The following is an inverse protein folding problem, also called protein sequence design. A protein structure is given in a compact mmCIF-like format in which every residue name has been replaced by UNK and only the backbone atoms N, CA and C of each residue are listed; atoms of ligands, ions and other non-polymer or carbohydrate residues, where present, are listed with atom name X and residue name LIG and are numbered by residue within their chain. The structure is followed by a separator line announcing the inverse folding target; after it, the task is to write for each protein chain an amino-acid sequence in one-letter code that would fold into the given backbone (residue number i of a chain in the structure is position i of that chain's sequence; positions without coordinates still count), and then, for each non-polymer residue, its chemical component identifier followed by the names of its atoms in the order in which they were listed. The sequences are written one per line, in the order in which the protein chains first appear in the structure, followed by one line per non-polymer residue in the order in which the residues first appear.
data_IF_951106025861
#
_entry.id   IF_951106025861
#
_cell.length_a   1.000
_cell.length_b   1.000
_cell.length_c   1.000
_cell.angle_alpha   90.00
_cell.angle_beta   90.00
_cell.angle_gamma   90.00
#
_symmetry.space_group_name_H-M   'P 1'
#
loop_
_entity.id
_entity.type
_entity.pdbx_description
1 polymer ?
#
# COMPACT_ATOMS: atom_id res chain seq x y z
N UNK A 1 63.31 11.09 28.25
CA UNK A 1 63.73 9.19 28.31
C UNK A 1 62.86 8.64 29.23
N UNK A 2 61.73 8.27 29.20
CA UNK A 2 60.77 7.35 29.90
C UNK A 2 60.21 6.47 28.86
N UNK A 3 59.76 4.66 29.31
CA UNK A 3 59.57 3.72 28.32
C UNK A 3 58.03 3.78 28.34
N UNK A 4 57.35 3.12 27.28
CA UNK A 4 56.00 3.00 26.71
C UNK A 4 55.89 1.62 27.82
N UNK A 5 54.80 1.32 28.15
CA UNK A 5 54.40 -0.13 28.34
C UNK A 5 52.67 -0.15 27.60
N UNK A 6 52.07 -0.58 26.91
CA UNK A 6 50.73 -0.88 26.33
C UNK A 6 49.95 -2.30 27.09
N UNK A 7 48.64 -2.33 27.36
CA UNK A 7 47.70 -3.57 28.06
C UNK A 7 47.51 -4.06 26.99
N UNK A 8 47.42 -5.61 27.21
CA UNK A 8 47.07 -6.85 26.57
C UNK A 8 45.35 -7.16 26.13
N UNK A 9 45.34 -7.65 24.85
CA UNK A 9 44.03 -8.34 24.54
C UNK A 9 43.90 -9.43 24.83
N UNK A 10 42.71 -10.06 25.03
CA UNK A 10 42.71 -11.98 25.22
C UNK A 10 41.79 -12.52 23.85
N UNK A 11 43.09 -13.64 23.94
CA UNK A 11 42.38 -14.47 22.91
C UNK A 11 41.37 -15.09 22.85
N UNK A 12 40.03 -15.06 21.86
CA UNK A 12 39.27 -16.43 21.46
C UNK A 12 39.00 -17.06 20.47
N UNK A 13 39.35 -18.20 20.82
CA UNK A 13 38.97 -19.72 20.72
C UNK A 13 38.25 -19.72 19.00
N UNK A 14 39.05 -20.79 17.89
CA UNK A 14 38.67 -21.21 16.68
C UNK A 14 37.88 -22.19 16.72
N UNK A 15 36.47 -21.86 16.25
CA UNK A 15 35.60 -23.23 16.55
C UNK A 15 36.14 -24.45 15.10
N UNK A 16 35.48 -24.89 15.27
CA UNK A 16 35.97 -26.22 14.20
C UNK A 16 34.10 -26.87 13.60
N UNK A 17 34.68 -26.80 12.15
CA UNK A 17 33.41 -27.04 11.33
C UNK A 17 32.76 -28.36 11.14
N UNK A 18 32.12 -29.25 11.45
CA UNK A 18 31.02 -30.48 11.36
C UNK A 18 30.31 -30.13 10.37
N UNK A 19 30.58 -31.05 9.34
CA UNK A 19 29.76 -31.31 7.95
C UNK A 19 28.70 -31.63 8.54
N UNK A 20 27.17 -31.55 7.99
CA UNK A 20 25.96 -32.25 7.97
C UNK A 20 25.25 -31.54 6.90
N UNK A 21 24.67 -32.43 5.63
CA UNK A 21 23.80 -32.73 4.87
C UNK A 21 22.65 -32.92 5.64
N UNK A 22 21.47 -32.45 5.37
CA UNK A 22 20.24 -33.32 4.91
C UNK A 22 19.81 -33.00 3.48
N UNK A 23 19.57 -34.13 2.75
CA UNK A 23 18.67 -34.27 1.50
C UNK A 23 17.05 -34.07 1.99
N UNK A 24 16.38 -33.21 1.63
CA UNK A 24 14.80 -33.31 1.58
C UNK A 24 14.07 -32.83 0.47
N UNK A 25 13.55 -33.75 0.27
CA UNK A 25 12.05 -33.64 -1.10
C UNK A 25 11.22 -33.04 -0.25
N UNK A 26 10.33 -31.83 -1.08
CA UNK A 26 9.30 -31.79 -0.67
C UNK A 26 8.91 -30.72 -2.19
N UNK A 27 7.86 -31.36 -3.30
CA UNK A 27 7.10 -30.60 -3.73
C UNK A 27 5.80 -31.11 -3.13
N UNK A 28 4.68 -30.07 -3.69
CA UNK A 28 3.21 -29.89 -2.83
C UNK A 28 3.26 -29.24 -1.58
N UNK A 29 3.50 -28.19 -0.89
CA UNK A 29 2.61 -27.75 -0.27
C UNK A 29 1.37 -26.36 -0.01
N UNK A 30 1.79 -25.93 -1.07
CA UNK A 30 1.43 -24.28 -1.54
C UNK A 30 -0.31 -23.92 -2.27
N UNK A 31 -0.73 -25.19 -1.86
CA UNK A 31 -2.75 -24.58 -2.27
C UNK A 31 -3.09 -25.14 -0.67
N UNK A 32 -2.92 -25.69 0.21
CA UNK A 32 -3.41 -25.47 1.32
C UNK A 32 -3.38 -24.84 2.58
N UNK A 33 -1.84 -23.29 2.23
CA UNK A 33 -1.82 -22.32 2.88
C UNK A 33 -2.65 -20.93 2.47
N UNK A 34 -3.09 -21.06 1.52
CA UNK A 34 -4.17 -19.59 0.79
C UNK A 34 -5.63 -20.00 1.15
N UNK A 35 -6.30 -21.35 1.78
CA UNK A 35 -7.32 -20.98 2.48
C UNK A 35 -7.45 -20.69 3.88
N UNK A 36 -6.33 -20.93 4.63
CA UNK A 36 -6.48 -20.67 5.91
C UNK A 36 -6.16 -18.95 5.92
N UNK A 37 -5.11 -18.32 5.54
CA UNK A 37 -5.09 -16.99 5.37
C UNK A 37 -6.14 -16.48 4.90
N UNK A 38 -6.89 -16.59 4.38
CA UNK A 38 -8.35 -16.23 3.88
C UNK A 38 -9.35 -16.40 4.78
N UNK A 39 -9.08 -17.47 5.71
CA UNK A 39 -10.32 -17.30 6.53
C UNK A 39 -9.95 -16.70 8.04
N UNK A 40 -8.95 -16.09 8.21
CA UNK A 40 -7.91 -15.55 9.16
C UNK A 40 -8.35 -13.57 9.15
N UNK A 41 -8.05 -13.62 7.68
CA UNK A 41 -8.48 -12.38 6.77
C UNK A 41 -9.38 -11.92 7.41
N UNK A 42 -11.06 -13.42 6.92
CA UNK A 42 -12.06 -12.53 7.02
C UNK A 42 -13.01 -12.87 8.49
N UNK A 43 -12.18 -13.20 9.59
CA UNK A 43 -12.00 -13.46 10.85
C UNK A 43 -11.84 -11.99 11.69
N UNK A 44 -10.90 -11.17 11.10
CA UNK A 44 -10.23 -10.05 11.25
C UNK A 44 -11.33 -9.10 11.16
N UNK A 45 -11.35 -9.08 9.54
CA UNK A 45 -12.42 -8.02 9.17
C UNK A 45 -13.87 -8.27 9.95
N UNK A 46 -14.21 -9.61 10.03
CA UNK A 46 -15.77 -9.50 10.90
C UNK A 46 -15.51 -8.78 12.41
N UNK A 47 -14.76 -8.71 12.76
CA UNK A 47 -14.56 -8.11 14.64
C UNK A 47 -14.87 -6.81 14.41
N UNK A 48 -14.01 -6.20 13.08
CA UNK A 48 -13.82 -4.92 13.06
C UNK A 48 -15.17 -4.14 12.51
N UNK A 49 -16.12 -4.58 11.59
CA UNK A 49 -17.07 -4.49 11.31
C UNK A 49 -18.45 -4.47 11.65
N UNK A 50 -18.66 -5.31 13.14
CA UNK A 50 -19.70 -5.47 13.78
C UNK A 50 -20.16 -4.23 14.66
N UNK A 51 -19.23 -3.03 15.11
CA UNK A 51 -19.54 -1.66 15.84
C UNK A 51 -20.20 -0.53 14.72
N UNK A 52 -19.70 -0.67 13.07
CA UNK A 52 -19.57 0.47 11.74
C UNK A 52 -21.56 0.47 11.76
N UNK A 53 -22.00 -1.01 11.57
CA UNK A 53 -23.61 -1.87 10.96
C UNK A 53 -24.28 -1.00 11.50
N UNK A 54 -24.38 -1.43 13.29
CA UNK A 54 -25.08 -0.95 14.14
C UNK A 54 -25.68 0.95 14.13
N UNK A 55 -24.60 1.45 13.49
CA UNK A 55 -24.69 3.07 13.32
C UNK A 55 -25.90 3.50 12.35
N UNK A 56 -25.15 2.66 11.17
CA UNK A 56 -26.25 3.17 10.13
C UNK A 56 -27.61 2.83 10.31
N UNK A 57 -28.37 2.37 11.19
CA UNK A 57 -29.73 1.63 10.52
C UNK A 57 -30.86 2.54 11.57
N UNK A 58 -30.22 3.34 12.59
CA UNK A 58 -30.74 4.33 13.13
C UNK A 58 -31.58 5.92 12.57
N UNK A 59 -31.03 6.12 11.42
CA UNK A 59 -31.15 7.76 10.91
C UNK A 59 -32.19 7.53 9.32
N UNK A 60 -33.23 7.09 9.33
CA UNK A 60 -33.80 7.43 8.23
C UNK A 60 -35.26 6.87 8.28
N UNK A 61 -35.75 6.63 9.15
CA UNK A 61 -37.68 6.85 9.16
C UNK A 61 -38.55 8.40 10.06
N UNK A 62 -38.79 8.89 8.69
CA UNK A 62 -40.43 10.04 8.92
C UNK A 62 -40.42 11.01 7.67
N UNK A 63 -41.14 10.39 7.22
CA UNK A 63 -41.82 11.65 6.84
C UNK A 63 -42.86 10.73 5.18
N UNK A 64 -43.98 11.15 5.96
CA UNK A 64 -45.13 11.16 4.51
C UNK A 64 -45.82 10.61 3.71
N UNK A 65 -47.09 10.14 4.23
CA UNK A 65 -48.08 9.16 3.30
C UNK A 65 -48.24 9.58 1.97
N UNK A 66 -48.37 8.83 0.72
CA UNK A 66 -49.26 8.37 -0.25
C UNK A 66 -49.18 8.09 -1.14
N UNK A 67 -47.86 7.90 -1.82
CA UNK A 67 -47.71 7.01 -2.84
C UNK A 67 -46.43 5.98 -2.65
N UNK A 68 -46.80 4.74 -2.80
CA UNK A 68 -45.98 3.69 -1.83
C UNK A 68 -44.80 4.02 -2.82
N UNK A 69 -43.26 3.95 -2.62
CA UNK A 69 -42.16 4.29 -3.38
C UNK A 69 -42.14 2.78 -4.30
N UNK A 70 -41.99 2.88 -5.14
CA UNK A 70 -41.74 1.82 -6.04
C UNK A 70 -40.63 1.51 -5.61
N UNK A 71 -40.17 1.08 -4.42
CA UNK A 71 -39.13 0.23 -3.70
C UNK A 71 -38.35 -0.39 -4.81
N UNK A 72 -37.39 0.25 -5.48
CA UNK A 72 -36.48 -0.50 -6.47
C UNK A 72 -35.34 -0.97 -5.64
N UNK A 73 -35.57 -2.18 -5.88
CA UNK A 73 -34.95 -3.40 -5.05
C UNK A 73 -34.05 -3.48 -5.85
N UNK A 74 -32.47 -2.65 -4.87
CA UNK A 74 -31.06 -3.03 -5.52
C UNK A 74 -30.87 -4.42 -5.88
N UNK A 75 -31.70 -5.20 -5.59
CA UNK A 75 -31.41 -6.82 -6.19
C UNK A 75 -31.64 -6.30 -8.01
N UNK A 76 -32.14 -5.26 -8.52
CA UNK A 76 -33.00 -5.47 -9.52
C UNK A 76 -32.16 -4.20 -10.33
N UNK A 77 -30.35 -3.71 -9.83
CA UNK A 77 -29.51 -2.84 -10.56
C UNK A 77 -28.76 -3.85 -11.57
N UNK A 78 -28.93 -3.62 -12.96
CA UNK A 78 -27.35 -4.22 -13.76
C UNK A 78 -26.08 -4.21 -13.00
N UNK A 79 -25.81 -5.49 -12.99
CA UNK A 79 -23.98 -5.44 -12.42
C UNK A 79 -23.25 -4.91 -12.66
N UNK A 80 -23.15 -4.21 -14.11
CA UNK A 80 -22.58 -2.98 -14.34
C UNK A 80 -22.56 -1.85 -13.56
N UNK A 81 -23.76 -1.26 -13.02
CA UNK A 81 -24.16 -0.14 -12.29
C UNK A 81 -23.89 -0.66 -10.74
N UNK A 82 -23.88 -1.38 -10.21
CA UNK A 82 -23.02 -1.81 -8.67
C UNK A 82 -21.68 -1.86 -8.84
N UNK A 83 -21.16 -2.44 -10.08
CA UNK A 83 -19.50 -2.00 -9.81
C UNK A 83 -19.18 -0.88 -9.99
N UNK A 84 -19.83 0.01 -10.85
CA UNK A 84 -19.33 1.58 -10.77
C UNK A 84 -19.84 2.50 -9.74
N UNK A 85 -20.92 2.16 -9.12
CA UNK A 85 -21.01 2.40 -7.81
C UNK A 85 -20.04 2.17 -6.75
N UNK A 86 -19.78 0.85 -6.26
CA UNK A 86 -18.70 0.06 -5.84
C UNK A 86 -17.60 0.99 -5.91
N UNK A 87 -16.95 1.41 -7.52
CA UNK A 87 -15.78 1.77 -8.08
C UNK A 87 -15.26 3.39 -6.80
N UNK A 88 -16.95 4.20 -7.21
CA UNK A 88 -17.06 5.29 -6.44
C UNK A 88 -17.04 5.48 -5.02
N UNK A 89 -17.53 4.40 -4.35
CA UNK A 89 -18.38 4.12 -3.20
C UNK A 89 -16.61 4.29 -2.39
N UNK A 90 -15.61 3.39 -3.04
CA UNK A 90 -13.95 2.92 -2.93
C UNK A 90 -13.26 4.38 -3.33
N UNK A 91 -13.28 4.90 -4.34
CA UNK A 91 -12.67 5.89 -4.37
C UNK A 91 -12.66 6.95 -3.28
N UNK A 92 -14.21 7.42 -3.15
CA UNK A 92 -14.40 8.32 -2.12
C UNK A 92 -13.84 8.21 -0.85
N UNK A 93 -14.47 6.84 -0.26
CA UNK A 93 -13.82 6.25 1.29
C UNK A 93 -11.75 6.40 0.90
N UNK A 94 -11.80 6.08 0.01
CA UNK A 94 -10.31 6.05 -0.15
C UNK A 94 -9.52 8.03 0.35
N UNK A 95 -10.15 8.39 -0.53
CA UNK A 95 -9.79 9.74 -0.32
C UNK A 95 -9.79 10.69 0.52
N UNK A 96 -11.08 9.95 1.61
CA UNK A 96 -12.14 10.49 2.68
C UNK A 96 -11.09 10.01 3.90
N UNK A 97 -9.92 9.27 3.53
CA UNK A 97 -9.21 8.77 5.20
C UNK A 97 -10.28 7.52 5.54
N UNK A 98 -10.90 6.68 5.14
CA UNK A 98 -11.88 5.95 5.94
C UNK A 98 -10.32 4.89 5.73
N UNK A 99 -10.26 4.15 6.90
CA UNK A 99 -9.26 3.14 7.20
C UNK A 99 -9.72 1.90 6.29
N UNK A 100 -8.23 1.23 5.74
CA UNK A 100 -8.95 0.66 4.71
C UNK A 100 -9.09 -0.90 4.96
N UNK A 101 -8.98 -1.14 6.57
CA UNK A 101 -9.99 -2.33 7.10
C UNK A 101 -11.46 -2.50 6.65
N UNK A 102 -12.17 -0.88 6.57
CA UNK A 102 -13.40 -0.87 6.64
C UNK A 102 -13.86 -0.62 5.04
N UNK A 103 -12.55 -0.33 4.62
CA UNK A 103 -13.10 -0.12 3.01
C UNK A 103 -13.52 -0.62 2.05
N UNK A 104 -12.98 -2.25 2.00
CA UNK A 104 -14.11 -3.54 1.50
C UNK A 104 -14.99 -4.53 2.41
N UNK A 105 -14.79 -4.03 3.74
CA UNK A 105 -15.32 -4.64 4.61
C UNK A 105 -16.96 -4.53 4.28
N UNK A 106 -17.37 -3.29 4.60
CA UNK A 106 -18.75 -2.46 4.43
C UNK A 106 -18.96 -3.20 3.03
N UNK A 107 -18.77 -3.21 1.98
CA UNK A 107 -19.25 -4.28 1.11
C UNK A 107 -19.16 -5.25 0.47
N UNK A 108 -18.19 -5.96 0.82
CA UNK A 108 -18.15 -7.84 0.87
C UNK A 108 -18.67 -8.15 2.38
N UNK A 109 -20.12 -7.37 3.21
CA UNK A 109 -20.34 -8.11 4.13
C UNK A 109 -22.21 -7.66 3.67
N UNK A 110 -22.37 -6.81 2.82
CA UNK A 110 -23.68 -7.02 2.21
C UNK A 110 -24.40 -8.05 2.29
N UNK A 111 -24.02 -8.69 1.05
CA UNK A 111 -24.72 -9.94 0.62
C UNK A 111 -23.65 -10.59 -0.36
N UNK A 112 -24.36 -11.91 -0.07
CA UNK A 112 -23.60 -12.91 -0.98
C UNK A 112 -23.16 -12.76 -2.49
N UNK A 113 -24.35 -11.83 -3.23
CA UNK A 113 -24.01 -11.19 -4.54
C UNK A 113 -23.11 -10.33 -5.09
N UNK A 114 -22.76 -9.19 -4.02
CA UNK A 114 -22.16 -7.84 -3.63
C UNK A 114 -20.64 -8.72 -3.53
N UNK A 115 -20.40 -9.61 -2.27
CA UNK A 115 -19.43 -10.31 -2.27
C UNK A 115 -18.20 -10.73 -4.06
N UNK A 116 -19.53 -11.46 -4.31
CA UNK A 116 -19.33 -12.13 -5.31
C UNK A 116 -18.67 -11.30 -7.31
N UNK A 117 -19.70 -10.33 -6.54
CA UNK A 117 -19.38 -8.95 -7.62
C UNK A 117 -17.83 -8.54 -7.70
N UNK A 118 -17.46 -8.06 -5.94
CA UNK A 118 -16.27 -7.14 -5.74
C UNK A 118 -15.20 -8.11 -6.45
N UNK A 119 -15.50 -9.52 -5.90
CA UNK A 119 -14.61 -10.75 -6.13
C UNK A 119 -13.74 -11.03 -7.57
N UNK A 120 -14.68 -10.58 -8.27
CA UNK A 120 -15.10 -10.89 -9.65
C UNK A 120 -14.42 -9.57 -10.82
N UNK A 121 -14.72 -9.05 -10.08
CA UNK A 121 -14.20 -7.47 -10.97
C UNK A 121 -12.63 -7.11 -10.36
N UNK A 122 -11.51 -7.15 -10.81
CA UNK A 122 -10.36 -6.57 -10.14
C UNK A 122 -9.99 -4.98 -10.18
N UNK A 123 -10.73 -4.47 -10.94
CA UNK A 123 -11.00 -2.82 -10.88
C UNK A 123 -11.20 -2.16 -9.61
N UNK A 124 -12.22 -3.22 -8.49
CA UNK A 124 -12.31 -2.53 -7.47
C UNK A 124 -11.35 -2.82 -6.48
N UNK A 125 -10.21 -3.53 -7.12
CA UNK A 125 -8.90 -3.67 -6.03
C UNK A 125 -8.07 -3.25 -6.03
N UNK A 126 -7.92 -2.02 -7.34
CA UNK A 126 -7.03 -1.47 -8.11
C UNK A 126 -6.37 -0.46 -7.25
N UNK A 127 -7.42 0.29 -6.57
CA UNK A 127 -6.37 1.29 -5.73
C UNK A 127 -6.33 0.56 -4.05
N UNK A 128 -5.02 0.96 -3.33
CA UNK A 128 -4.93 0.08 -2.63
C UNK A 128 -4.46 1.37 -1.69
N UNK A 129 -5.19 1.70 -0.22
CA UNK A 129 -4.83 2.32 0.95
C UNK A 129 -3.60 1.70 1.60
N UNK A 130 -3.15 2.26 2.54
CA UNK A 130 -1.97 1.68 3.00
C UNK A 130 -2.06 1.93 4.94
N UNK A 131 -2.69 3.12 4.77
CA UNK A 131 -3.18 3.34 6.23
C UNK A 131 -3.89 2.58 7.00
N UNK A 132 -3.87 2.23 8.39
CA UNK A 132 -4.76 0.93 8.86
C UNK A 132 -5.20 -0.39 8.11
N UNK A 133 -4.48 -0.65 7.07
CA UNK A 133 -5.02 -1.51 6.22
C UNK A 133 -3.91 -2.82 6.58
N UNK A 134 -4.55 -4.16 6.62
CA UNK A 134 -3.49 -4.92 7.52
C UNK A 134 -3.03 -5.44 6.48
N UNK A 135 -1.59 -6.00 6.90
CA UNK A 135 -0.60 -6.97 5.33
C UNK A 135 -1.79 -7.69 4.19
N UNK A 136 -2.56 -8.63 5.18
CA UNK A 136 -3.14 -9.78 4.55
C UNK A 136 -3.97 -8.61 3.77
N UNK A 137 -4.87 -7.97 3.96
CA UNK A 137 -5.69 -6.99 3.06
C UNK A 137 -4.74 -6.30 2.09
N UNK A 138 -3.81 -5.94 2.03
CA UNK A 138 -3.06 -5.41 0.94
C UNK A 138 -2.70 -6.73 0.08
N UNK A 139 -2.01 -8.07 0.61
CA UNK A 139 -2.44 -9.13 -0.30
C UNK A 139 -3.03 -9.40 -1.23
N UNK A 140 -4.43 -9.62 -0.45
CA UNK A 140 -5.54 -10.01 -1.17
C UNK A 140 -5.99 -8.92 -2.18
N UNK A 141 -5.82 -7.87 -2.03
CA UNK A 141 -5.79 -6.32 -3.09
C UNK A 141 -4.79 -6.67 -4.60
N UNK A 142 -3.65 -6.75 -3.56
CA UNK A 142 -2.61 -6.61 -4.91
C UNK A 142 -2.89 -8.52 -5.68
N UNK A 143 -3.42 -9.55 -5.29
CA UNK A 143 -3.73 -10.89 -5.99
C UNK A 143 -4.66 -10.49 -6.50
N UNK A 144 -5.83 -9.92 -6.27
CA UNK A 144 -7.30 -9.49 -7.09
C UNK A 144 -7.40 -8.44 -8.22
N UNK A 145 -6.41 -7.50 -8.05
CA UNK A 145 -6.15 -7.08 -8.87
C UNK A 145 -5.41 -7.16 -10.83
N UNK A 146 -4.79 -8.37 -10.15
CA UNK A 146 -4.51 -9.01 -11.59
C UNK A 146 -3.39 -8.65 -12.29
N UNK A 147 -3.59 -8.35 -13.66
CA UNK A 147 -2.87 -7.14 -14.11
C UNK A 147 -3.42 -5.37 -14.65
N UNK A 148 -4.02 -5.21 -13.63
CA UNK A 148 -4.70 -3.92 -13.84
C UNK A 148 -3.78 -3.03 -13.06
N UNK A 149 -3.21 -1.69 -13.89
CA UNK A 149 -2.68 -0.51 -13.07
C UNK A 149 -3.39 -0.16 -11.94
N UNK A 150 -2.08 0.13 -11.01
CA UNK A 150 -2.45 0.45 -9.66
C UNK A 150 -2.11 1.59 -9.33
N UNK A 151 -3.47 2.07 -8.17
CA UNK A 151 -2.97 3.31 -7.42
C UNK A 151 -3.20 2.80 -5.98
N UNK A 152 -1.65 3.42 -5.27
CA UNK A 152 -1.33 3.15 -4.17
C UNK A 152 -1.39 4.38 -3.25
N UNK A 153 -1.68 4.99 -2.23
CA UNK A 153 -2.39 5.42 -1.46
C UNK A 153 -1.98 5.48 0.34
N UNK A 154 -1.69 6.34 0.36
CA UNK A 154 -1.64 6.68 2.39
C UNK A 154 -0.48 6.92 2.90
N UNK A 155 -0.48 6.68 4.36
CA UNK A 155 0.47 6.76 5.29
C UNK A 155 1.13 5.48 5.51
N UNK A 156 2.45 5.33 5.80
CA UNK A 156 3.32 4.37 6.24
C UNK A 156 3.62 4.32 7.49
N UNK A 157 3.30 3.64 8.52
CA UNK A 157 3.05 3.68 9.85
C UNK A 157 3.45 2.26 10.31
N UNK A 158 3.39 2.55 11.64
CA UNK A 158 4.00 0.67 11.99
C UNK A 158 4.60 -0.31 11.80
N UNK A 159 4.49 -0.98 12.53
CA UNK A 159 5.58 -2.64 12.42
C UNK A 159 5.36 -3.20 11.40
N UNK A 160 4.47 -3.41 10.35
CA UNK A 160 4.60 -3.31 9.09
C UNK A 160 4.74 -2.71 7.85
N UNK A 161 5.08 -1.62 8.40
CA UNK A 161 5.52 -0.59 6.98
C UNK A 161 5.90 -1.15 5.84
N UNK A 162 7.28 -1.16 6.69
CA UNK A 162 8.06 -1.84 5.55
C UNK A 162 8.01 -3.31 4.98
N UNK A 163 6.95 -3.75 5.04
CA UNK A 163 6.90 -5.24 4.84
C UNK A 163 5.27 -4.67 3.62
N UNK A 164 4.67 -3.93 3.53
CA UNK A 164 3.51 -3.78 2.92
C UNK A 164 4.52 -2.80 1.97
N UNK A 165 5.59 -1.91 1.96
CA UNK A 165 5.87 -1.48 1.07
C UNK A 165 6.50 -2.23 -0.04
N UNK A 166 7.24 -3.22 0.84
CA UNK A 166 8.25 -4.27 -0.15
C UNK A 166 7.29 -4.99 -1.34
N UNK A 167 5.99 -5.54 -0.22
CA UNK A 167 4.86 -5.64 -1.09
C UNK A 167 4.37 -5.39 -2.57
N UNK A 168 3.84 -4.05 -1.95
CA UNK A 168 3.08 -3.10 -3.31
C UNK A 168 4.49 -2.69 -4.44
N UNK A 169 6.04 -2.84 -4.06
CA UNK A 169 7.01 -2.39 -4.97
C UNK A 169 7.04 -3.79 -6.08
N UNK A 170 7.16 -4.80 -5.34
CA UNK A 170 6.67 -6.01 -6.34
C UNK A 170 6.27 -5.68 -7.57
N UNK A 171 5.17 -4.92 -7.28
CA UNK A 171 4.02 -4.77 -8.19
C UNK A 171 4.58 -3.38 -9.38
N UNK A 172 5.75 -3.09 -9.03
CA UNK A 172 6.02 -1.56 -9.47
C UNK A 172 5.76 -1.40 -10.79
N UNK A 173 5.63 -2.35 -11.70
CA UNK A 173 5.58 -2.06 -13.03
C UNK A 173 4.49 -1.68 -13.45
N UNK A 174 3.19 -2.09 -12.80
CA UNK A 174 1.72 -1.97 -12.26
C UNK A 174 1.68 -0.14 -11.84
N UNK A 175 2.47 0.33 -11.16
CA UNK A 175 1.67 1.21 -10.30
C UNK A 175 1.71 2.62 -11.23
N UNK A 176 0.27 2.94 -11.86
CA UNK A 176 0.49 4.24 -11.90
C UNK A 176 0.18 5.11 -11.25
N UNK A 177 -0.35 5.52 -9.48
CA UNK A 177 -0.74 6.15 -9.16
C UNK A 177 0.31 5.93 -7.74
N UNK A 178 1.17 6.21 -7.46
CA UNK A 178 1.82 6.36 -5.76
C UNK A 178 2.21 7.66 -5.24
N UNK A 179 1.06 7.66 -3.60
CA UNK A 179 0.95 9.13 -3.09
C UNK A 179 1.46 8.47 -1.46
N UNK A 180 2.58 8.28 -1.22
CA UNK A 180 3.28 7.99 0.13
C UNK A 180 3.58 9.05 1.15
N UNK A 181 3.13 8.84 1.99
CA UNK A 181 3.23 9.47 3.41
C UNK A 181 4.58 8.40 4.38
N UNK A 182 5.65 9.05 4.33
CA UNK A 182 6.77 8.07 5.15
C UNK A 182 6.82 8.65 6.15
N UNK A 183 6.76 8.08 6.98
CA UNK A 183 6.86 8.02 8.66
C UNK A 183 9.02 8.45 9.40
N UNK A 184 9.29 7.10 8.22
CA UNK A 184 10.61 6.90 8.64
C UNK A 184 11.67 7.08 7.26
N UNK A 185 12.86 7.62 7.49
CA UNK A 185 14.10 7.38 6.72
C UNK A 185 14.36 5.97 6.19
N UNK A 186 14.15 5.08 7.23
CA UNK A 186 14.31 3.48 6.72
C UNK A 186 13.20 3.17 5.44
N UNK A 187 11.80 3.53 5.52
CA UNK A 187 11.35 3.25 4.67
C UNK A 187 11.50 3.70 2.70
N UNK A 188 12.20 5.20 3.12
CA UNK A 188 12.78 5.66 2.01
C UNK A 188 13.94 4.62 1.46
N UNK A 189 14.49 4.21 2.29
CA UNK A 189 15.54 3.15 1.80
C UNK A 189 15.13 1.79 1.34
N UNK A 190 14.16 1.20 1.85
CA UNK A 190 13.26 0.41 1.34
C UNK A 190 12.73 0.35 -0.03
N UNK A 191 12.15 1.30 -0.45
CA UNK A 191 11.67 2.47 -1.10
C UNK A 191 12.78 2.54 -2.69
N UNK A 192 14.14 3.01 -2.18
CA UNK A 192 15.10 3.19 -2.95
C UNK A 192 15.69 1.38 -3.32
N UNK A 193 15.72 0.77 -2.45
CA UNK A 193 16.50 -0.68 -2.91
C UNK A 193 15.45 -1.87 -3.31
N UNK A 194 14.11 -1.73 -3.38
CA UNK A 194 13.23 -2.50 -3.97
C UNK A 194 13.01 -2.46 -5.19
N UNK A 195 12.77 -0.32 -5.78
CA UNK A 195 12.00 -0.22 -7.17
C UNK A 195 12.36 -1.05 -8.13
N UNK A 196 13.79 -1.71 -7.72
CA UNK A 196 14.33 -2.22 -9.19
C UNK A 196 14.26 -1.44 -10.62
N UNK A 197 13.29 -2.45 -11.99
CA UNK A 197 13.59 -1.84 -13.26
C UNK A 197 12.86 -0.50 -13.18
N UNK A 198 11.75 0.08 -12.05
CA UNK A 198 11.03 0.90 -12.43
C UNK A 198 9.57 1.04 -11.90
N UNK A 199 8.97 2.20 -12.40
CA UNK A 199 7.78 2.63 -12.65
C UNK A 199 6.88 2.81 -13.95
N UNK A 200 7.07 2.44 -15.04
CA UNK A 200 6.95 2.62 -16.32
C UNK A 200 5.14 2.95 -16.51
N UNK A 201 4.77 2.71 -15.66
CA UNK A 201 3.28 3.00 -16.16
C UNK A 201 3.00 4.23 -15.12
N UNK A 202 3.71 5.21 -14.23
CA UNK A 202 3.44 6.08 -13.23
C UNK A 202 2.50 7.68 -13.82
N UNK A 203 1.67 7.82 -13.73
CA UNK A 203 1.59 9.06 -14.18
C UNK A 203 1.01 9.74 -12.66
N UNK A 204 1.41 9.51 -11.65
CA UNK A 204 1.14 10.45 -10.64
C UNK A 204 2.25 9.48 -9.52
N UNK A 205 3.10 11.01 -9.15
CA UNK A 205 4.13 10.80 -7.45
C UNK A 205 3.95 12.01 -6.91
N UNK A 206 3.39 11.34 -5.71
CA UNK A 206 3.34 12.26 -4.47
C UNK A 206 4.32 11.15 -3.07
N UNK A 207 5.18 12.21 -2.57
CA UNK A 207 6.15 11.37 -1.93
C UNK A 207 6.07 12.42 -0.79
N UNK A 208 5.94 12.27 0.53
CA UNK A 208 6.11 13.06 2.00
C UNK A 208 7.39 12.28 2.89
N UNK A 209 8.17 12.91 3.09
CA UNK A 209 9.33 12.12 3.83
C UNK A 209 9.32 12.79 5.27
N UNK A 210 9.78 12.00 6.23
CA UNK A 210 9.73 12.90 7.15
C UNK A 210 10.96 13.85 7.75
N UNK A 211 10.77 15.19 7.86
CA UNK A 211 11.85 15.52 8.73
C UNK A 211 12.66 15.82 9.46
N UNK A 212 13.94 14.91 9.15
CA UNK A 212 14.98 14.52 10.45
C UNK A 212 15.82 15.61 10.91
N UNK A 213 14.83 16.49 11.93
CA UNK A 213 16.00 17.64 11.79
C UNK A 213 16.81 17.34 12.87
N UNK A 214 17.87 16.46 13.09
CA UNK A 214 18.58 15.78 14.20
C UNK A 214 19.67 14.92 13.17
N UNK A 215 19.18 14.20 12.56
CA UNK A 215 20.02 13.34 11.88
C UNK A 215 21.65 13.61 10.97
N UNK A 216 22.36 13.05 11.10
CA UNK A 216 23.15 12.78 10.73
C UNK A 216 23.00 12.89 9.07
N UNK A 217 24.41 13.10 8.03
CA UNK A 217 24.11 13.89 6.79
C UNK A 217 22.25 12.86 5.68
N UNK A 218 21.83 14.13 5.13
CA UNK A 218 20.87 13.74 4.78
C UNK A 218 20.68 12.82 3.83
N UNK A 219 19.89 11.41 3.63
CA UNK A 219 20.24 10.63 2.88
C UNK A 219 19.57 11.14 1.82
N UNK A 220 20.10 10.87 0.19
CA UNK A 220 20.28 10.60 -0.55
C UNK A 220 19.30 9.84 -1.82
N UNK A 221 17.43 10.04 -1.72
CA UNK A 221 17.32 9.27 -2.65
C UNK A 221 17.72 9.83 -4.17
N UNK A 222 17.73 7.99 -4.29
CA UNK A 222 17.90 8.11 -5.97
C UNK A 222 16.67 7.83 -6.61
N UNK A 223 16.07 9.31 -7.30
CA UNK A 223 14.48 9.17 -7.75
C UNK A 223 14.77 8.64 -9.04
N UNK A 224 16.08 8.39 -9.55
CA UNK A 224 15.85 7.73 -11.40
C UNK A 224 14.84 6.70 -11.25
N UNK A 225 14.49 6.11 -10.34
CA UNK A 225 13.63 4.66 -10.21
C UNK A 225 11.98 4.99 -10.77
N UNK A 226 11.73 6.50 -10.47
CA UNK A 226 10.60 6.81 -10.67
C UNK A 226 10.05 7.44 -11.93
N UNK A 227 11.35 7.38 -12.53
CA UNK A 227 10.75 7.82 -13.87
C UNK A 227 10.12 7.62 -14.70
N UNK A 228 9.52 8.42 -15.47
CA UNK A 228 8.29 7.79 -16.64
C UNK A 228 7.74 9.14 -17.60
N UNK A 229 7.80 8.50 -18.57
CA UNK A 229 7.36 9.16 -19.75
C UNK A 229 5.89 9.89 -19.62
N UNK A 230 5.22 9.32 -19.06
CA UNK A 230 3.40 9.16 -18.43
C UNK A 230 3.48 10.15 -17.58
N UNK A 231 4.32 10.63 -16.57
CA UNK A 231 4.54 10.98 -15.15
C UNK A 231 3.71 12.77 -15.75
N UNK A 232 2.48 12.79 -15.15
CA UNK A 232 1.77 13.74 -15.34
C UNK A 232 1.14 15.09 -13.43
N UNK A 233 1.56 14.51 -12.42
CA UNK A 233 1.48 14.88 -11.44
C UNK A 233 3.18 14.59 -10.25
N UNK A 234 3.65 15.59 -10.53
CA UNK A 234 5.16 15.27 -9.19
C UNK A 234 4.90 16.28 -8.33
N UNK A 235 4.25 15.68 -6.89
CA UNK A 235 4.29 16.26 -5.67
C UNK A 235 5.65 15.86 -4.86
N UNK A 236 6.50 16.67 -4.33
CA UNK A 236 7.61 16.37 -3.09
C UNK A 236 7.54 16.82 -2.27
N UNK A 237 7.71 16.34 -0.60
CA UNK A 237 8.03 17.25 0.37
C UNK A 237 9.43 16.80 0.91
N UNK A 238 9.96 17.64 1.43
CA UNK A 238 10.52 17.03 2.61
C UNK A 238 11.56 16.30 2.03
N UNK A 239 11.99 15.53 0.50
CA UNK A 239 13.00 14.68 0.29
C UNK A 239 14.38 15.59 -0.18
N UNK A 240 15.57 15.07 0.13
CA UNK A 240 16.74 15.55 -0.29
C UNK A 240 17.22 14.71 -1.35
N UNK A 241 17.21 15.12 -2.82
CA UNK A 241 18.05 14.23 -3.38
C UNK A 241 18.96 14.93 -4.30
N UNK A 242 19.97 14.50 -5.54
CA UNK A 242 21.13 14.78 -5.87
C UNK A 242 20.34 15.15 -7.27
N UNK A 243 19.43 14.87 -7.93
CA UNK A 243 19.10 15.98 -9.02
C UNK A 243 17.59 15.57 -9.43
N UNK A 244 16.39 16.29 -9.48
CA UNK A 244 15.34 16.40 -10.28
C UNK A 244 14.77 16.04 -11.59
N UNK A 245 15.84 16.28 -12.18
CA UNK A 245 15.86 16.32 -13.66
C UNK A 245 15.45 15.41 -14.54
N UNK A 246 15.95 13.53 -13.81
CA UNK A 246 15.47 12.50 -14.54
C UNK A 246 13.37 11.84 -14.16
N UNK A 247 13.44 13.66 -13.32
CA UNK A 247 11.62 12.61 -13.11
C UNK A 247 10.87 14.26 -14.19
N UNK A 248 12.14 15.13 -14.60
CA UNK A 248 11.12 15.98 -15.59
C UNK A 248 11.08 15.18 -16.87
N UNK A 249 9.66 15.43 -17.54
CA UNK A 249 9.62 15.02 -18.58
C UNK A 249 8.40 15.78 -19.02
N UNK A 250 7.88 15.89 -20.84
CA UNK A 250 7.41 16.73 -21.37
C UNK A 250 5.59 16.82 -20.89
N UNK A 251 5.41 15.56 -19.98
CA UNK A 251 3.76 15.26 -19.71
C UNK A 251 3.71 15.94 -18.51
N UNK A 252 4.40 16.60 -17.67
CA UNK A 252 3.91 17.32 -16.22
C UNK A 252 3.46 18.19 -16.31
N UNK A 253 2.18 18.26 -15.87
CA UNK A 253 1.45 19.40 -15.71
C UNK A 253 0.99 19.81 -14.46
N UNK A 254 1.36 18.91 -13.39
CA UNK A 254 1.36 19.32 -12.41
C UNK A 254 2.85 19.22 -11.15
N UNK A 255 3.48 20.08 -10.57
CA UNK A 255 4.82 20.05 -10.30
C UNK A 255 4.73 20.98 -9.01
N UNK A 256 5.22 20.24 -7.77
CA UNK A 256 5.22 21.16 -6.30
C UNK A 256 6.46 20.34 -5.59
N UNK A 257 7.26 20.99 -5.62
CA UNK A 257 9.02 20.65 -4.61
C UNK A 257 8.83 21.68 -3.64
N UNK A 258 8.59 21.05 -2.74
CA UNK A 258 8.39 21.76 -1.21
C UNK A 258 9.66 21.61 -0.33
N UNK A 259 10.28 22.53 0.35
CA UNK A 259 11.56 22.13 1.32
C UNK A 259 12.60 20.79 0.85
N UNK A 260 12.37 20.76 -0.20
CA UNK A 260 13.56 20.01 -0.94
C UNK A 260 14.71 20.30 -1.16
N UNK A 261 15.95 19.69 -0.48
CA UNK A 261 17.39 20.42 -0.71
C UNK A 261 17.87 19.63 -2.18
N UNK A 262 18.04 20.57 -3.18
CA UNK A 262 18.77 19.92 -4.39
C UNK A 262 20.58 19.98 -3.70
N UNK A 263 21.39 18.78 -3.55
CA UNK A 263 22.64 18.68 -3.73
C UNK A 263 23.65 19.35 -4.94
N UNK A 264 24.54 20.09 -4.57
CA UNK A 264 25.19 20.74 -5.88
C UNK A 264 26.49 19.79 -5.88
#
# INVERSE_FOLDING_TARGET
MHIHAAPDQPQHRTSGWITLEPILDNTNSDLVSTTHAREEIAKELLHGSHSVLHEFHIAEVRTVNGSRPLQSCISTLPTELLVHIFCLYLVDAVWSGTPGNQLWAVVLLVCRDWRDIIKHNPSLWATIPLNDTPLAVVKAALANSKARALSICGKLEGCDAGEKLKLVLQASVRIRALNLDLESIHLLRILEETVGDGMPQLTELVLHAPKTVNDPPPFHMNIKHFASQRLMKLDVHDLSFQSFYPLLCDSITDLTLTQCIELS
#
